data_IF_970526080850
#
_entry.id   IF_970526080850
#
_cell.length_a   1.000
_cell.length_b   1.000
_cell.length_c   1.000
_cell.angle_alpha   90.00
_cell.angle_beta   90.00
_cell.angle_gamma   90.00
#
_symmetry.space_group_name_H-M   'P 1'
#
loop_
_entity.id
_entity.type
_entity.pdbx_description
1 polymer ?
#
# COMPACT_ATOMS: atom_id res chain seq x y z
N UNK A 1 7.11 -9.53 -9.37
CA UNK A 1 6.48 -8.76 -9.23
C UNK A 1 5.11 -9.56 -8.37
N UNK A 2 5.02 -8.94 -7.25
CA UNK A 2 4.14 -10.06 -5.84
C UNK A 2 2.84 -9.08 -6.42
N UNK A 3 1.70 -9.94 -6.33
CA UNK A 3 0.25 -9.30 -6.29
C UNK A 3 -0.53 -9.99 -4.79
N UNK A 4 -0.76 -8.75 -3.77
CA UNK A 4 -1.44 -9.10 -2.90
C UNK A 4 -2.94 -8.65 -2.69
N UNK A 5 -4.14 -10.19 -2.88
CA UNK A 5 -5.30 -9.35 -2.99
C UNK A 5 -6.24 -9.82 -1.58
N UNK A 6 -6.98 -9.62 -1.55
CA UNK A 6 -8.26 -9.60 -0.60
C UNK A 6 -9.56 -9.39 -1.43
N UNK A 7 -10.56 -9.75 -0.80
CA UNK A 7 -12.09 -9.66 -1.42
C UNK A 7 -12.28 -7.88 -1.75
N UNK A 8 -11.40 -7.15 -1.10
CA UNK A 8 -12.01 -5.64 -1.23
C UNK A 8 -10.75 -5.02 -1.62
N UNK A 9 -9.88 -5.24 -2.13
CA UNK A 9 -8.36 -5.13 -3.07
C UNK A 9 -7.48 -5.33 -3.93
N UNK A 10 -7.07 -5.17 -4.42
CA UNK A 10 -5.65 -5.92 -4.74
C UNK A 10 -4.28 -4.40 -4.85
N UNK A 11 -3.09 -5.16 -4.57
CA UNK A 11 -2.22 -4.66 -4.39
C UNK A 11 -0.96 -5.04 -5.11
N UNK A 12 -0.21 -4.70 -6.13
CA UNK A 12 1.04 -5.03 -6.85
C UNK A 12 2.18 -4.43 -5.96
N UNK A 13 2.91 -5.65 -5.27
CA UNK A 13 4.26 -5.37 -4.96
C UNK A 13 5.39 -5.40 -5.43
N UNK A 14 6.70 -4.67 -5.60
CA UNK A 14 7.73 -5.29 -6.58
C UNK A 14 8.79 -5.14 -6.16
N UNK A 15 9.31 -6.60 -5.61
CA UNK A 15 10.53 -6.80 -4.97
C UNK A 15 12.02 -6.40 -5.16
N UNK A 16 11.87 -5.78 -6.25
CA UNK A 16 12.88 -5.18 -6.49
C UNK A 16 13.27 -3.80 -6.19
N UNK A 17 11.97 -3.24 -6.25
CA UNK A 17 11.97 -2.16 -5.70
C UNK A 17 11.50 -1.48 -4.24
N UNK A 18 12.18 -2.10 -3.08
CA UNK A 18 11.78 -1.52 -1.63
C UNK A 18 10.91 -0.30 -1.48
N UNK A 19 10.93 0.30 -2.22
CA UNK A 19 10.29 2.23 -2.32
C UNK A 19 8.88 1.59 -3.17
N UNK A 20 8.77 1.12 -3.52
CA UNK A 20 7.65 0.75 -4.38
C UNK A 20 6.22 0.92 -3.66
N UNK A 21 5.84 2.29 -4.44
CA UNK A 21 4.63 2.92 -3.55
C UNK A 21 5.09 4.07 -2.58
N UNK A 22 5.97 4.17 -2.17
CA UNK A 22 6.61 5.72 -1.53
C UNK A 22 6.91 6.63 -2.24
N UNK A 23 6.43 8.08 -2.18
CA UNK A 23 6.68 9.21 -2.91
C UNK A 23 7.00 10.08 -2.22
N UNK A 24 8.32 10.90 -1.99
CA UNK A 24 8.76 11.96 -1.33
C UNK A 24 7.90 13.27 -1.82
N UNK A 25 7.83 13.89 -0.84
CA UNK A 25 6.77 15.26 -1.47
C UNK A 25 7.52 16.29 -0.69
N UNK A 26 8.30 16.81 -0.72
CA UNK A 26 9.37 18.37 0.30
C UNK A 26 9.47 17.84 1.24
N UNK A 27 10.44 16.69 1.56
CA UNK A 27 10.40 15.99 2.71
C UNK A 27 9.56 15.14 3.63
N UNK A 28 8.01 15.17 3.03
CA UNK A 28 7.25 13.75 3.52
C UNK A 28 6.83 12.73 2.86
N UNK A 29 7.57 11.90 3.01
CA UNK A 29 6.88 10.44 2.53
C UNK A 29 5.36 10.10 2.34
N UNK A 30 4.97 9.84 1.37
CA UNK A 30 3.77 9.36 1.00
C UNK A 30 3.29 7.97 0.65
N UNK A 31 2.47 6.96 0.98
CA UNK A 31 1.74 6.14 0.24
C UNK A 31 1.08 5.87 -0.91
N UNK A 32 1.56 5.97 -2.14
CA UNK A 32 0.76 5.98 -3.42
C UNK A 32 0.29 4.25 -3.87
N UNK A 33 -1.13 4.00 -3.79
CA UNK A 33 -1.55 2.64 -4.65
C UNK A 33 -2.65 2.63 -5.23
N UNK A 34 -2.88 1.46 -5.71
CA UNK A 34 -4.32 1.52 -6.38
C UNK A 34 -4.62 0.08 -6.38
N UNK A 35 -5.97 0.18 -5.59
CA UNK A 35 -6.85 -0.93 -4.52
C UNK A 35 -7.90 -1.15 -6.39
N UNK A 36 -8.01 -2.00 -5.58
CA UNK A 36 -9.41 -2.55 -6.59
C UNK A 36 -10.67 -3.21 -5.87
N UNK A 37 -11.45 -2.33 -5.42
CA UNK A 37 -12.27 -2.99 -4.46
C UNK A 37 -13.59 -3.77 -4.67
N UNK A 38 -13.81 -3.77 -6.05
CA UNK A 38 -14.59 -4.61 -6.82
C UNK A 38 -13.80 -4.93 -7.88
N UNK A 39 -14.25 -5.62 -8.75
CA UNK A 39 -13.64 -6.49 -10.06
C UNK A 39 -13.86 -5.23 -11.17
N UNK A 40 -14.59 -4.31 -10.83
CA UNK A 40 -14.98 -3.28 -11.88
C UNK A 40 -14.62 -1.62 -11.43
N UNK A 41 -13.75 -1.95 -9.94
CA UNK A 41 -13.73 -0.59 -9.59
C UNK A 41 -12.20 -0.55 -9.16
N UNK A 42 -11.50 0.40 -9.43
CA UNK A 42 -10.59 1.25 -9.25
C UNK A 42 -10.58 2.52 -8.54
N UNK A 43 -9.42 2.31 -7.42
CA UNK A 43 -9.52 3.27 -6.39
C UNK A 43 -8.02 3.69 -6.48
N UNK A 44 -7.44 4.97 -6.31
CA UNK A 44 -5.72 5.65 -5.99
C UNK A 44 -5.86 5.69 -4.95
N UNK A 45 -5.27 5.48 -4.08
CA UNK A 45 -5.09 5.98 -2.41
C UNK A 45 -3.74 6.66 -2.38
N UNK A 46 -3.79 7.66 -2.11
CA UNK A 46 -2.65 8.47 -1.55
C UNK A 46 -2.86 9.35 -0.15
N UNK A 47 -1.93 8.64 0.76
CA UNK A 47 -1.85 8.93 1.97
C UNK A 47 -0.09 9.29 2.40
N UNK A 48 -0.20 10.78 3.46
CA UNK A 48 1.00 10.94 3.93
C UNK A 48 1.02 10.32 4.88
N UNK A 49 2.44 9.32 4.91
CA UNK A 49 3.19 8.53 5.85
C UNK A 49 3.16 9.55 6.76
N UNK A 50 3.43 10.72 6.93
CA UNK A 50 4.07 11.91 8.30
C UNK A 50 5.68 11.78 8.64
N UNK A 51 6.59 11.55 7.90
CA UNK A 51 7.69 11.58 8.19
C UNK A 51 9.18 11.70 6.82
N UNK A 52 9.55 12.70 7.56
CA UNK A 52 11.22 12.49 6.51
C UNK A 52 11.44 11.38 6.37
N UNK A 53 11.72 10.20 7.15
CA UNK A 53 13.09 9.32 7.42
C UNK A 53 11.77 8.01 6.47
N UNK A 54 12.84 7.59 5.52
CA UNK A 54 12.81 6.21 4.92
C UNK A 54 12.46 5.02 5.07
N UNK A 55 13.47 4.75 6.09
CA UNK A 55 13.25 3.42 6.82
C UNK A 55 11.56 3.84 7.01
N UNK A 56 11.49 4.61 8.35
CA UNK A 56 10.25 4.59 9.32
C UNK A 56 9.22 4.98 8.27
N UNK A 57 9.21 5.58 6.82
CA UNK A 57 8.30 5.51 5.59
C UNK A 57 7.86 4.25 4.98
N UNK A 58 8.74 3.42 4.96
CA UNK A 58 8.92 1.87 4.83
C UNK A 58 7.83 1.53 5.43
N UNK A 59 8.16 1.13 6.93
CA UNK A 59 7.82 0.48 7.84
C UNK A 59 6.15 0.68 8.06
N UNK A 60 5.96 2.03 7.92
CA UNK A 60 4.63 2.53 7.94
C UNK A 60 3.72 2.50 7.02
N UNK A 61 4.24 2.16 5.75
CA UNK A 61 3.47 1.49 4.68
C UNK A 61 3.36 0.27 4.87
N UNK A 62 4.59 -0.79 5.25
CA UNK A 62 3.99 -2.30 5.34
C UNK A 62 2.88 -1.97 6.47
N UNK A 63 3.04 -2.04 7.69
CA UNK A 63 2.24 -1.56 8.49
C UNK A 63 0.41 -1.61 7.92
N UNK A 64 0.66 -0.74 7.21
CA UNK A 64 -0.51 -0.22 6.66
C UNK A 64 -1.02 -1.11 5.59
N UNK A 65 -0.47 -1.98 4.84
CA UNK A 65 -0.52 -2.55 3.85
C UNK A 65 -0.85 -4.07 4.85
N UNK A 66 -0.30 -4.09 5.59
CA UNK A 66 -0.61 -5.57 6.16
C UNK A 66 -2.03 -5.33 6.88
N UNK A 67 -2.19 -4.14 7.60
CA UNK A 67 -3.60 -3.98 8.18
C UNK A 67 -5.33 -4.57 7.20
N UNK A 68 -4.54 -3.57 5.71
CA UNK A 68 -5.77 -4.05 4.30
C UNK A 68 -5.78 -5.34 4.33
N UNK A 69 -4.51 -6.56 4.63
CA UNK A 69 -4.76 -7.38 3.80
C UNK A 69 -5.45 -8.21 5.02
N UNK A 70 -4.95 -7.87 6.04
CA UNK A 70 -5.11 -9.13 7.56
C UNK A 70 -6.01 -8.92 7.85
N UNK A 71 -7.19 -8.39 7.77
CA UNK A 71 -8.70 -8.03 8.06
C UNK A 71 -9.74 -8.56 6.81
N UNK A 72 -8.85 -9.43 6.35
CA UNK A 72 -9.70 -10.33 5.50
C UNK A 72 -9.88 -11.50 5.80
N UNK A 73 -11.40 -11.38 6.35
CA UNK A 73 -12.20 -12.48 7.11
C UNK A 73 -11.91 -13.79 6.11
N UNK A 74 -11.73 -14.69 6.41
CA UNK A 74 -12.39 -15.67 5.30
C UNK A 74 -14.10 -15.71 5.01
N UNK A 75 -14.04 -15.35 3.76
CA UNK A 75 -15.51 -15.53 3.63
C UNK A 75 -15.55 -17.38 3.47
N UNK A 76 -16.02 -17.67 4.23
CA UNK A 76 -17.35 -19.28 4.64
C UNK A 76 -17.78 -19.54 3.51
#
# INVERSE_FOLDING_TARGET
MKIIRNEKASIRIWAQNPDHHLFNNNGSWWVHYTATPTAVTTQRVRKSLKTPDLEVARERRDTLLAKLFFNSKEVA
#
